data_IF_398848673176
#
_entry.id   IF_398848673176
#
_cell.length_a   1.000
_cell.length_b   1.000
_cell.length_c   1.000
_cell.angle_alpha   90.00
_cell.angle_beta   90.00
_cell.angle_gamma   90.00
#
_symmetry.space_group_name_H-M   'P 1'
#
loop_
_entity.id
_entity.type
_entity.pdbx_description
1 polymer ?
#
# COMPACT_ATOMS: atom_id res chain seq x y z
N UNK A 1 -25.20 -10.85 -28.46
CA UNK A 1 -23.98 -11.26 -27.75
C UNK A 1 -22.92 -11.72 -28.28
N UNK A 2 -21.94 -10.63 -27.58
CA UNK A 2 -20.80 -9.93 -27.60
C UNK A 2 -19.31 -11.35 -27.49
N UNK A 3 -19.29 -11.35 -29.09
CA UNK A 3 -17.80 -12.02 -28.89
C UNK A 3 -17.06 -12.14 -28.01
N UNK A 4 -16.25 -13.29 -27.16
CA UNK A 4 -15.37 -12.86 -26.18
C UNK A 4 -14.39 -12.05 -26.72
N UNK A 5 -13.41 -10.94 -26.65
CA UNK A 5 -12.27 -10.93 -27.02
C UNK A 5 -11.10 -11.76 -26.91
N UNK A 6 -10.66 -12.10 -28.06
CA UNK A 6 -9.39 -13.20 -27.37
C UNK A 6 -8.00 -12.13 -27.10
N UNK A 7 -7.36 -12.60 -26.45
CA UNK A 7 -6.46 -12.09 -25.52
C UNK A 7 -5.30 -11.21 -26.04
N UNK A 8 -4.71 -11.91 -27.44
CA UNK A 8 -4.22 -11.71 -28.30
C UNK A 8 -4.31 -10.57 -29.13
N UNK A 9 -5.66 -10.30 -29.67
CA UNK A 9 -6.20 -9.13 -29.82
C UNK A 9 -5.84 -7.75 -28.98
N UNK A 10 -6.07 -7.59 -27.82
CA UNK A 10 -6.23 -6.55 -26.70
C UNK A 10 -4.38 -5.81 -27.00
N UNK A 11 -3.65 -7.03 -26.96
CA UNK A 11 -1.93 -6.74 -27.12
C UNK A 11 -1.82 -6.31 -28.40
N UNK A 12 -2.10 -6.69 -29.22
CA UNK A 12 -2.38 -5.90 -30.29
C UNK A 12 -2.12 -4.37 -30.89
N UNK A 13 -3.30 -3.65 -29.71
CA UNK A 13 -3.94 -2.37 -29.82
C UNK A 13 -2.56 -1.78 -28.85
N UNK A 14 -1.81 -2.29 -28.26
CA UNK A 14 -0.98 -1.63 -27.36
C UNK A 14 0.16 -1.71 -27.88
N UNK A 15 1.72 -0.83 -28.13
CA UNK A 15 2.82 -1.60 -28.20
C UNK A 15 3.46 -0.46 -27.37
N UNK A 16 4.39 -1.56 -26.67
CA UNK A 16 5.59 -1.39 -25.64
C UNK A 16 6.28 0.29 -26.03
N UNK A 17 6.17 0.76 -25.13
CA UNK A 17 6.68 2.21 -25.20
C UNK A 17 8.59 2.13 -25.69
N UNK A 18 9.01 3.02 -26.66
CA UNK A 18 10.37 2.54 -27.15
C UNK A 18 11.21 2.93 -25.25
N UNK A 19 12.32 2.17 -25.75
CA UNK A 19 13.16 2.24 -24.32
C UNK A 19 14.07 3.68 -24.57
N UNK A 20 14.26 4.06 -23.47
CA UNK A 20 14.85 5.39 -23.02
C UNK A 20 16.42 5.48 -23.78
N UNK A 21 16.94 5.56 -24.45
CA UNK A 21 18.35 5.51 -24.78
C UNK A 21 19.21 5.95 -23.58
N UNK A 22 19.68 5.28 -22.39
CA UNK A 22 20.69 5.47 -21.76
C UNK A 22 21.80 3.63 -21.87
N UNK A 23 23.20 4.70 -22.01
CA UNK A 23 24.00 3.77 -22.22
C UNK A 23 24.47 2.98 -20.99
N UNK A 24 23.88 2.99 -20.09
CA UNK A 24 24.44 2.19 -18.30
C UNK A 24 23.01 1.77 -18.24
N UNK A 25 22.12 1.50 -18.60
CA UNK A 25 20.85 0.98 -18.55
C UNK A 25 20.97 -0.36 -17.99
N UNK A 26 20.11 -0.58 -16.85
CA UNK A 26 20.12 -2.40 -16.90
C UNK A 26 19.12 -2.83 -16.45
N UNK A 27 18.30 -2.47 -15.70
CA UNK A 27 16.84 -3.05 -15.09
C UNK A 27 16.12 -2.61 -16.43
N UNK A 28 15.85 -1.11 -16.97
CA UNK A 28 14.35 -0.68 -17.27
C UNK A 28 14.66 -1.05 -18.94
N UNK A 29 15.49 -2.17 -19.55
CA UNK A 29 15.37 -2.49 -20.28
C UNK A 29 14.05 -3.86 -20.43
N UNK A 30 13.91 -4.60 -19.24
CA UNK A 30 13.02 -5.38 -19.11
C UNK A 30 11.65 -5.19 -19.41
N UNK A 31 10.80 -5.77 -20.35
CA UNK A 31 9.43 -5.64 -20.63
C UNK A 31 8.79 -6.55 -19.75
N UNK A 32 7.58 -5.59 -19.39
CA UNK A 32 6.65 -6.78 -17.94
C UNK A 32 6.04 -7.73 -19.21
N UNK A 33 5.95 -8.71 -19.02
CA UNK A 33 5.39 -9.85 -19.71
C UNK A 33 3.86 -10.86 -19.05
N UNK A 34 4.45 -9.72 -18.40
CA UNK A 34 3.17 -10.83 -16.97
C UNK A 34 2.12 -9.61 -16.48
N UNK A 35 1.10 -9.84 -15.78
CA UNK A 35 0.21 -8.91 -15.01
C UNK A 35 0.91 -8.94 -13.86
N UNK A 36 0.81 -7.58 -13.46
CA UNK A 36 1.51 -7.43 -12.50
C UNK A 36 0.75 -7.46 -11.15
N UNK A 37 0.81 -7.98 -10.08
CA UNK A 37 -0.12 -8.02 -8.79
C UNK A 37 -0.92 -6.24 -8.43
N UNK A 38 -2.48 -6.22 -8.43
CA UNK A 38 -2.78 -5.32 -8.03
C UNK A 38 -3.32 -5.18 -6.57
N UNK A 39 -2.88 -4.00 -6.00
CA UNK A 39 -2.96 -3.76 -4.50
C UNK A 39 -4.29 -2.39 -4.63
N UNK A 40 -5.22 -3.06 -3.67
CA UNK A 40 -6.28 -1.74 -3.60
C UNK A 40 -6.06 -1.19 -3.13
N UNK A 41 -6.02 0.54 -3.20
CA UNK A 41 -5.85 1.60 -2.11
C UNK A 41 -7.30 1.96 -1.75
N UNK A 42 -8.53 1.67 -2.20
CA UNK A 42 -9.28 2.17 -1.86
C UNK A 42 -9.86 2.12 -0.36
N UNK A 43 -9.85 1.41 0.20
CA UNK A 43 -10.15 1.51 1.96
C UNK A 43 -9.55 2.32 2.70
N UNK A 44 -7.87 2.55 1.94
CA UNK A 44 -7.14 3.96 2.75
C UNK A 44 -7.11 5.00 1.84
N UNK A 45 -6.33 5.46 0.91
CA UNK A 45 -6.53 6.52 -0.17
C UNK A 45 -8.02 6.46 -0.78
N UNK A 46 -8.43 5.88 -1.08
CA UNK A 46 -9.74 6.35 -1.57
C UNK A 46 -10.58 6.53 -0.90
N UNK A 47 -10.75 5.91 0.00
CA UNK A 47 -11.30 6.40 1.43
C UNK A 47 -11.23 7.56 2.30
N UNK A 48 -10.14 8.13 1.97
CA UNK A 48 -9.36 9.47 2.63
C UNK A 48 -10.13 10.69 1.84
N UNK A 49 -10.01 10.30 0.28
CA UNK A 49 -10.89 11.14 -0.32
C UNK A 49 -12.09 11.40 -0.30
N UNK A 50 -12.91 10.63 0.46
CA UNK A 50 -14.57 11.01 0.85
C UNK A 50 -14.34 11.89 1.58
N UNK A 51 -16.10 13.15 1.67
CA UNK A 51 -15.92 13.96 1.82
C UNK A 51 -16.87 13.42 3.23
N UNK A 52 -17.54 12.05 3.51
CA UNK A 52 -17.59 11.51 5.04
C UNK A 52 -16.75 9.94 4.51
N UNK A 53 -15.30 9.82 5.03
CA UNK A 53 -15.12 8.99 5.44
C UNK A 53 -16.01 7.34 6.04
N UNK A 54 -15.48 5.72 5.13
CA UNK A 54 -16.44 5.15 5.72
C UNK A 54 -16.07 4.79 7.07
N UNK A 55 -17.21 4.63 7.74
CA UNK A 55 -17.08 3.85 8.80
C UNK A 55 -16.54 2.24 9.13
N UNK A 56 -16.49 1.59 10.27
CA UNK A 56 -16.44 0.40 9.94
C UNK A 56 -17.13 -0.90 9.52
N UNK A 57 -18.33 -0.61 9.61
CA UNK A 57 -19.26 -1.37 9.05
C UNK A 57 -19.26 -0.85 6.70
N UNK A 58 -19.10 -0.02 6.44
CA UNK A 58 -18.80 -0.01 5.06
C UNK A 58 -17.76 -0.21 4.73
N UNK A 59 -16.66 0.28 5.57
CA UNK A 59 -15.32 -0.29 5.21
C UNK A 59 -15.24 -2.15 4.83
N UNK A 60 -16.05 -2.87 5.76
CA UNK A 60 -16.28 -4.40 5.68
C UNK A 60 -16.97 -4.41 4.90
N UNK A 61 -18.14 -4.17 4.08
CA UNK A 61 -18.67 -4.22 2.90
C UNK A 61 -17.73 -3.97 1.73
N UNK A 62 -17.17 -3.05 2.00
CA UNK A 62 -15.60 -2.48 1.07
C UNK A 62 -14.82 -3.44 0.94
N UNK A 63 -13.80 -4.32 1.94
CA UNK A 63 -13.30 -5.58 1.94
C UNK A 63 -13.72 -6.98 1.05
N UNK A 64 -15.14 -6.88 1.54
CA UNK A 64 -15.67 -8.33 1.32
C UNK A 64 -16.10 -8.04 -0.32
N UNK A 65 -16.41 -7.30 -0.78
CA UNK A 65 -16.38 -6.76 -2.30
C UNK A 65 -15.07 -6.62 -3.01
N UNK A 66 -13.91 -6.41 -2.80
CA UNK A 66 -12.83 -6.01 -3.13
C UNK A 66 -11.83 -7.49 -3.34
N UNK A 67 -12.17 -8.55 -2.03
CA UNK A 67 -12.48 -10.12 -2.25
C UNK A 67 -12.82 -10.62 -3.42
N UNK A 68 -14.02 -10.12 -3.33
CA UNK A 68 -14.81 -10.61 -4.82
C UNK A 68 -14.64 -10.96 -5.90
N UNK A 69 -14.14 -9.21 -5.61
CA UNK A 69 -13.23 -9.08 -7.23
C UNK A 69 -12.39 -9.79 -7.68
N UNK A 70 -11.32 -10.15 -6.51
CA UNK A 70 -10.05 -10.88 -6.70
C UNK A 70 -8.68 -10.48 -6.19
N UNK A 71 -9.02 -9.11 -5.78
CA UNK A 71 -7.72 -9.22 -5.14
C UNK A 71 -7.05 -9.54 -4.01
N UNK A 72 -5.57 -9.57 -4.47
CA UNK A 72 -4.73 -10.47 -3.72
C UNK A 72 -3.68 -9.64 -2.65
N UNK A 73 -3.49 -8.46 -2.94
CA UNK A 73 -3.23 -7.06 -1.58
C UNK A 73 -4.12 -6.56 -1.62
N UNK A 74 -4.35 -5.72 -0.39
CA UNK A 74 -5.62 -4.66 -0.45
C UNK A 74 -4.90 -3.89 0.45
N UNK A 75 -4.77 -2.22 0.68
CA UNK A 75 -4.38 -1.10 1.86
C UNK A 75 -6.04 -1.23 2.51
N UNK A 76 -5.89 -1.41 4.09
CA UNK A 76 -6.65 -1.44 4.42
C UNK A 76 -7.08 0.13 5.53
N UNK A 77 -6.17 0.73 5.83
CA UNK A 77 -6.01 1.80 6.48
C UNK A 77 -4.21 2.70 7.24
N UNK A 78 -5.03 3.50 7.57
CA UNK A 78 -3.58 4.19 8.25
C UNK A 78 -3.92 3.83 9.83
N UNK A 79 -3.71 2.60 10.80
CA UNK A 79 -3.85 2.23 12.06
C UNK A 79 -3.10 3.09 13.11
N UNK A 80 -2.07 3.49 12.52
CA UNK A 80 -1.30 4.88 13.49
C UNK A 80 -1.93 5.92 13.62
N UNK A 81 -2.69 6.43 12.48
CA UNK A 81 -3.30 7.81 12.09
C UNK A 81 -4.56 7.72 12.96
N UNK A 82 -5.27 6.74 12.68
CA UNK A 82 -6.71 6.66 13.00
C UNK A 82 -7.43 5.78 13.62
N UNK A 83 -7.87 5.65 14.57
CA UNK A 83 -8.87 4.60 15.64
C UNK A 83 -9.84 3.92 15.16
N UNK A 84 -10.63 4.54 14.33
CA UNK A 84 -11.12 3.67 13.35
C UNK A 84 -10.81 2.57 12.44
N UNK A 85 -9.35 2.59 11.86
CA UNK A 85 -8.63 1.89 11.10
C UNK A 85 -8.15 0.50 11.94
N UNK A 86 -7.42 1.42 12.75
CA UNK A 86 -6.90 0.63 14.02
C UNK A 86 -7.69 -0.55 14.05
N UNK A 87 -8.93 -0.35 14.95
CA UNK A 87 -10.00 -1.39 15.08
C UNK A 87 -10.48 -1.82 14.07
N UNK A 88 -10.73 -1.21 12.99
CA UNK A 88 -10.95 -2.21 11.81
C UNK A 88 -10.33 -3.38 11.28
N UNK A 89 -8.56 -3.02 11.58
CA UNK A 89 -7.29 -3.56 11.37
C UNK A 89 -7.40 -4.99 12.09
N UNK A 90 -7.54 -4.74 13.48
CA UNK A 90 -7.82 -5.31 14.56
C UNK A 90 -9.43 -6.54 14.21
N UNK A 91 -10.46 -5.98 13.91
CA UNK A 91 -11.39 -6.61 13.59
C UNK A 91 -11.50 -8.09 12.56
N UNK A 92 -10.66 -7.49 11.17
CA UNK A 92 -10.69 -8.32 10.37
C UNK A 92 -9.26 -9.82 10.80
N UNK A 93 -8.33 -9.21 11.80
CA UNK A 93 -7.82 -10.52 12.04
C UNK A 93 -8.50 -11.34 13.21
N UNK A 94 -8.82 -10.56 13.74
CA UNK A 94 -9.57 -11.22 15.29
C UNK A 94 -10.92 -12.28 15.11
N UNK A 95 -11.47 -11.77 13.77
CA UNK A 95 -12.87 -12.67 13.36
C UNK A 95 -12.29 -13.63 12.28
N UNK A 96 -10.99 -13.55 12.09
CA UNK A 96 -10.08 -14.89 10.78
C UNK A 96 -10.37 -14.17 9.35
N UNK A 97 -11.09 -13.21 9.18
CA UNK A 97 -11.80 -12.26 7.65
C UNK A 97 -10.75 -12.27 6.54
N UNK A 98 -9.63 -12.31 7.32
CA UNK A 98 -8.21 -12.12 6.00
C UNK A 98 -7.75 -14.14 5.12
N UNK A 99 -8.25 -13.94 4.00
CA UNK A 99 -8.23 -15.07 3.46
C UNK A 99 -6.64 -15.34 3.04
N UNK A 100 -5.93 -17.00 3.53
CA UNK A 100 -4.54 -17.22 3.40
C UNK A 100 -3.91 -16.98 2.42
N UNK A 101 -4.64 -16.54 1.15
CA UNK A 101 -3.60 -15.94 -0.26
C UNK A 101 -4.09 -14.42 -0.44
N UNK A 102 -4.20 -13.76 0.76
CA UNK A 102 -4.18 -12.36 0.45
C UNK A 102 -3.17 -11.34 1.75
N UNK A 103 -3.06 -10.62 1.17
CA UNK A 103 -2.24 -9.92 1.74
C UNK A 103 -2.24 -8.53 2.43
N UNK A 104 -2.79 -7.78 3.43
CA UNK A 104 -3.28 -7.00 3.57
C UNK A 104 -1.97 -5.77 4.04
N UNK A 105 -1.98 -4.32 3.38
CA UNK A 105 -1.22 -3.34 3.29
C UNK A 105 -1.84 -2.40 4.78
N UNK A 106 -1.15 -2.12 5.37
CA UNK A 106 -1.31 -0.09 6.00
C UNK A 106 -0.24 0.36 5.98
N UNK A 107 -0.69 1.60 5.95
CA UNK A 107 0.29 2.92 6.02
C UNK A 107 1.28 3.08 7.48
N UNK A 108 2.16 3.73 7.28
CA UNK A 108 2.66 4.68 8.53
C UNK A 108 3.33 5.28 8.34
N UNK A 109 4.12 6.35 8.69
CA UNK A 109 5.30 7.57 8.95
C UNK A 109 6.39 6.73 9.70
N UNK A 110 7.91 7.34 9.04
CA UNK A 110 8.89 7.13 9.75
C UNK A 110 8.81 7.51 11.12
N UNK A 111 8.49 7.08 11.80
CA UNK A 111 8.51 7.14 13.14
C UNK A 111 8.12 6.11 14.53
N UNK A 112 8.97 6.28 15.20
CA UNK A 112 9.01 5.04 16.19
C UNK A 112 7.68 4.71 16.12
N UNK A 113 7.25 5.71 17.47
CA UNK A 113 5.70 5.37 18.17
C UNK A 113 4.56 5.36 16.75
N UNK A 114 4.43 6.13 15.83
CA UNK A 114 3.43 5.12 14.66
C UNK A 114 4.06 4.10 14.26
N UNK A 115 4.92 3.71 14.22
CA UNK A 115 5.53 2.15 13.71
C UNK A 115 5.19 1.21 14.39
N UNK A 116 5.39 1.47 16.00
CA UNK A 116 4.78 0.40 16.89
C UNK A 116 3.46 0.45 17.30
N UNK A 117 2.51 1.43 17.09
CA UNK A 117 1.14 1.63 16.89
C UNK A 117 0.71 0.80 15.87
N UNK A 118 1.26 1.09 14.72
CA UNK A 118 0.74 0.23 13.53
C UNK A 118 1.16 -1.73 13.83
N UNK A 119 2.60 -1.97 14.66
CA UNK A 119 2.64 -3.08 14.33
C UNK A 119 1.74 -3.53 16.08
N UNK A 120 1.29 -3.03 16.98
CA UNK A 120 -0.10 -3.08 17.59
C UNK A 120 -1.40 -3.79 16.99
N UNK A 121 -1.44 -3.13 15.98
CA UNK A 121 -2.99 -3.19 15.31
C UNK A 121 -2.68 -4.42 14.33
N UNK A 122 -1.46 -4.95 14.20
CA UNK A 122 -1.10 -6.31 12.86
C UNK A 122 -1.02 -7.43 13.74
N UNK A 123 -1.07 -7.33 15.02
CA UNK A 123 -1.08 -8.59 16.19
C UNK A 123 -1.46 -9.61 16.09
N UNK A 124 -1.12 -10.87 15.64
CA UNK A 124 -1.82 -12.50 14.64
C UNK A 124 -2.06 -11.99 13.17
N UNK A 125 -1.59 -11.01 12.41
CA UNK A 125 -1.55 -11.29 11.20
C UNK A 125 -0.74 -12.38 10.55
N UNK A 126 -1.71 -12.95 9.54
CA UNK A 126 -0.87 -14.07 8.94
C UNK A 126 1.02 -13.43 7.77
N UNK A 127 0.08 -12.53 7.11
CA UNK A 127 0.92 -11.58 6.04
C UNK A 127 0.25 -10.34 6.08
N UNK A 128 1.52 -9.07 6.10
CA UNK A 128 0.98 -8.06 6.08
C UNK A 128 2.12 -7.31 5.49
N UNK A 129 2.24 -6.67 4.61
CA UNK A 129 2.61 -4.83 3.87
C UNK A 129 2.59 -3.58 4.89
N UNK A 130 3.83 -3.22 5.25
CA UNK A 130 3.94 -2.00 5.96
C UNK A 130 4.41 -1.07 4.86
N UNK A 131 3.32 0.06 5.05
CA UNK A 131 3.84 0.88 3.68
C UNK A 131 4.44 2.22 4.29
N UNK A 132 5.70 2.32 4.59
CA UNK A 132 6.45 3.41 5.03
C UNK A 132 6.86 4.38 4.52
N UNK A 133 6.76 5.74 4.60
CA UNK A 133 6.63 6.69 4.24
C UNK A 133 6.98 7.88 4.90
N UNK A 134 8.14 8.92 4.33
CA UNK A 134 8.35 10.31 4.95
C UNK A 134 8.43 11.11 3.77
N UNK A 135 8.18 12.20 3.93
CA UNK A 135 7.94 13.54 2.92
C UNK A 135 9.99 13.88 2.91
N UNK A 136 9.60 14.76 1.75
CA UNK A 136 11.30 14.35 1.33
C UNK A 136 11.57 15.72 0.69
N UNK A 137 10.55 16.81 0.13
CA UNK A 137 10.04 17.90 -0.64
C UNK A 137 10.93 18.85 0.22
N UNK A 138 11.73 20.24 -0.15
CA UNK A 138 12.62 20.76 0.34
C UNK A 138 12.05 21.56 1.25
N UNK A 139 10.34 22.24 1.22
CA UNK A 139 9.70 22.85 2.17
C UNK A 139 9.58 22.17 3.48
N UNK A 140 8.87 20.71 3.20
CA UNK A 140 9.18 19.91 4.50
C UNK A 140 10.42 19.73 5.44
N UNK A 141 10.98 19.37 4.27
CA UNK A 141 12.97 19.24 4.72
C UNK A 141 13.37 20.51 5.81
N UNK A 142 12.74 21.90 5.35
CA UNK A 142 13.58 22.74 5.61
C UNK A 142 12.68 23.18 6.83
N UNK A 143 10.97 23.26 6.99
CA UNK A 143 9.99 23.97 7.86
C UNK A 143 9.42 22.85 8.82
N UNK A 144 9.20 21.59 8.26
CA UNK A 144 8.72 20.40 9.20
C UNK A 144 9.85 20.16 10.16
N UNK A 145 10.53 19.58 9.46
CA UNK A 145 11.49 18.32 9.95
C UNK A 145 13.14 19.19 10.41
N UNK A 146 13.30 20.22 9.43
CA UNK A 146 14.40 21.04 9.97
C UNK A 146 15.62 20.07 9.74
N UNK A 147 15.61 19.72 8.75
CA UNK A 147 17.02 18.53 8.60
C UNK A 147 17.60 19.18 6.65
N UNK A 148 18.70 18.49 6.69
CA UNK A 148 18.90 18.27 5.54
C UNK A 148 18.95 16.87 4.65
N UNK A 149 19.17 16.42 3.14
CA UNK A 149 18.64 15.58 2.68
C UNK A 149 19.60 14.13 3.33
N UNK A 150 20.45 14.34 4.19
CA UNK A 150 21.26 13.22 4.36
C UNK A 150 20.76 12.95 5.98
N UNK A 151 20.02 14.04 6.39
CA UNK A 151 18.84 13.89 7.63
C UNK A 151 17.43 13.14 7.49
N UNK A 152 16.95 13.62 6.19
CA UNK A 152 15.98 12.82 5.69
C UNK A 152 16.10 11.09 5.26
N UNK A 153 17.23 10.79 4.98
CA UNK A 153 17.74 9.57 4.36
C UNK A 153 17.72 8.09 5.73
N UNK A 154 18.05 9.60 6.93
CA UNK A 154 18.56 8.54 7.93
C UNK A 154 17.24 8.32 8.58
N UNK A 155 16.03 8.98 8.43
CA UNK A 155 14.41 8.99 9.26
C UNK A 155 13.96 8.43 8.28
N UNK A 156 14.29 7.42 6.74
CA UNK A 156 13.77 6.41 6.38
C UNK A 156 14.54 4.85 6.82
N UNK A 157 15.89 5.13 6.72
CA UNK A 157 16.89 4.18 7.32
C UNK A 157 16.21 3.34 8.93
N UNK A 158 15.86 4.24 9.39
CA UNK A 158 15.59 4.35 10.81
C UNK A 158 14.38 3.78 10.71
N UNK A 159 13.47 3.95 10.31
CA UNK A 159 11.66 3.27 10.02
C UNK A 159 11.85 2.01 9.93
N UNK A 160 13.05 1.53 8.46
CA UNK A 160 12.57 0.60 7.29
C UNK A 160 13.83 -0.12 8.64
N UNK A 161 14.37 -0.05 9.72
CA UNK A 161 15.22 -0.57 10.65
C UNK A 161 13.90 -1.63 11.61
N UNK A 162 13.61 -0.48 12.01
CA UNK A 162 12.57 -0.54 13.19
C UNK A 162 11.31 -1.92 12.73
N UNK A 163 11.23 -1.38 11.50
CA UNK A 163 10.02 -2.30 10.92
C UNK A 163 10.45 -3.71 10.67
N UNK A 164 11.76 -4.00 10.49
CA UNK A 164 12.42 -5.37 10.12
C UNK A 164 12.65 -5.54 11.89
N UNK A 165 12.76 -5.45 12.80
CA UNK A 165 12.92 -5.65 13.94
C UNK A 165 11.45 -6.33 14.47
N UNK A 166 10.27 -5.32 14.48
CA UNK A 166 9.18 -5.70 14.91
C UNK A 166 8.69 -6.97 13.95
#
# INVERSE_FOLDING_TARGET
MSTPVEPHQVNAKYRPFAPVGLADRRWPSRTIDRAPAWCSVDLRDGNQALIEPMDAARKMRMFKQLLKIGFKEIEIGFPSASQTDFNFTRELIEADLIPDDVTVQVLTQARADLITRTFESLRGVRRAIVHLYNSTSTLQRRVVFKLDRPGIVDIAVKGAELIKQL
#
